data_IF_973963969487
#
_entry.id   IF_973963969487
#
_cell.length_a   1.000
_cell.length_b   1.000
_cell.length_c   1.000
_cell.angle_alpha   90.00
_cell.angle_beta   90.00
_cell.angle_gamma   90.00
#
_symmetry.space_group_name_H-M   'P 1'
#
loop_
_entity.id
_entity.type
_entity.pdbx_description
1 polymer ?
#
# COMPACT_ATOMS: atom_id res chain seq x y z
N UNK A 1 -0.99 -8.08 1.01
CA UNK A 1 -1.22 -8.75 -0.43
C UNK A 1 0.08 -8.81 -1.00
N UNK A 2 0.37 -9.31 -1.78
CA UNK A 2 1.87 -9.70 -2.48
C UNK A 2 1.76 -8.26 -3.50
N UNK A 3 3.02 -8.05 -4.30
CA UNK A 3 3.30 -7.01 -5.08
C UNK A 3 2.30 -7.42 -6.36
N UNK A 4 2.47 -8.17 -6.65
CA UNK A 4 1.17 -8.67 -8.27
C UNK A 4 -0.23 -8.38 -7.79
N UNK A 5 -0.58 -9.22 -6.54
CA UNK A 5 -2.22 -8.69 -5.99
C UNK A 5 -2.46 -6.93 -6.15
N UNK A 6 -1.43 -6.60 -5.52
CA UNK A 6 -1.23 -4.85 -5.51
C UNK A 6 -1.37 -4.32 -6.66
N UNK A 7 -0.68 -4.37 -7.38
CA UNK A 7 -0.94 -3.61 -8.77
C UNK A 7 -1.46 -3.81 -9.46
N UNK A 8 -2.40 -5.59 -9.71
CA UNK A 8 -3.42 -5.60 -10.30
C UNK A 8 -4.24 -4.78 -9.31
N UNK A 9 -4.72 -4.83 -8.03
CA UNK A 9 -5.37 -3.72 -7.83
C UNK A 9 -5.56 -2.65 -8.08
N UNK A 10 -4.27 -1.99 -8.00
CA UNK A 10 -4.29 -0.52 -8.28
C UNK A 10 -4.55 -0.42 -9.51
N UNK A 11 -4.27 -1.07 -10.62
CA UNK A 11 -4.59 -1.03 -12.01
C UNK A 11 -6.05 -0.92 -11.80
N UNK A 12 -6.91 -1.56 -11.07
CA UNK A 12 -8.65 -1.50 -11.38
C UNK A 12 -9.19 -0.08 -11.21
N UNK A 13 -8.61 0.37 -9.81
CA UNK A 13 -9.02 1.54 -9.61
C UNK A 13 -7.80 3.00 -9.94
N UNK A 14 -7.06 2.51 -11.03
CA UNK A 14 -6.37 3.68 -11.39
C UNK A 14 -6.99 5.32 -11.54
N UNK A 15 -7.98 5.14 -12.32
CA UNK A 15 -9.02 6.15 -12.41
C UNK A 15 -9.02 7.29 -11.76
N UNK A 16 -9.96 6.51 -9.91
CA UNK A 16 -10.18 6.74 -9.26
C UNK A 16 -9.07 7.67 -8.29
N UNK A 17 -7.86 7.14 -8.69
CA UNK A 17 -6.38 7.68 -7.95
C UNK A 17 -5.60 8.41 -8.46
N UNK A 18 -6.11 9.13 -9.49
CA UNK A 18 -5.71 10.75 -10.20
C UNK A 18 -6.18 12.01 -9.23
N UNK A 19 -5.06 12.57 -8.91
CA UNK A 19 -5.61 14.07 -8.56
C UNK A 19 -5.34 13.34 -6.74
N UNK A 20 -5.12 12.50 -6.34
CA UNK A 20 -4.97 12.38 -4.94
C UNK A 20 -3.86 12.33 -4.73
N UNK A 21 -3.66 12.38 -3.32
CA UNK A 21 -2.05 12.42 -2.70
C UNK A 21 -1.95 10.98 -2.45
N UNK A 22 -0.49 10.29 -3.12
CA UNK A 22 -0.43 8.89 -2.56
C UNK A 22 0.49 9.17 -2.12
N UNK A 23 0.54 8.52 -0.60
CA UNK A 23 1.92 8.24 0.20
C UNK A 23 2.42 6.81 0.00
N UNK A 24 3.62 6.51 0.45
CA UNK A 24 4.07 4.96 0.80
C UNK A 24 5.03 5.71 2.14
N UNK A 25 4.23 4.47 3.25
CA UNK A 25 5.53 4.29 4.07
C UNK A 25 6.60 2.97 3.79
N UNK A 26 7.68 3.17 3.97
CA UNK A 26 8.52 1.84 4.27
C UNK A 26 9.26 2.19 5.43
N UNK A 27 10.21 1.49 5.15
CA UNK A 27 11.36 1.31 6.42
C UNK A 27 12.17 2.45 6.62
N UNK A 28 11.88 3.25 5.29
CA UNK A 28 12.71 4.35 5.51
C UNK A 28 11.93 6.04 6.41
N UNK A 29 10.79 5.56 6.40
CA UNK A 29 9.94 6.55 6.61
C UNK A 29 8.77 6.53 5.83
N UNK A 30 8.25 7.93 5.05
CA UNK A 30 7.16 8.10 4.73
C UNK A 30 7.14 9.27 3.39
N UNK A 31 7.04 8.63 2.09
CA UNK A 31 7.41 9.67 0.85
C UNK A 31 5.63 9.67 0.50
N UNK A 32 5.44 10.75 -0.13
CA UNK A 32 4.06 11.45 -0.53
C UNK A 32 4.73 11.36 -2.24
N UNK A 33 3.52 11.15 -3.41
CA UNK A 33 3.69 11.47 -4.50
C UNK A 33 2.67 11.89 -4.67
N UNK A 34 2.66 12.64 -6.03
CA UNK A 34 1.66 13.43 -6.52
C UNK A 34 1.37 12.94 -8.05
N UNK A 35 2.34 11.59 -8.68
CA UNK A 35 1.33 11.43 -9.46
C UNK A 35 1.62 10.09 -9.45
N UNK A 36 0.86 9.10 -10.71
CA UNK A 36 0.88 7.79 -10.18
C UNK A 36 2.10 7.25 -10.94
N UNK A 37 2.71 8.10 -12.32
CA UNK A 37 3.80 7.17 -12.11
C UNK A 37 5.14 7.18 -11.23
N UNK A 38 5.12 8.17 -10.48
CA UNK A 38 6.27 8.32 -9.52
C UNK A 38 5.74 7.34 -8.71
N UNK A 39 4.73 7.36 -8.04
CA UNK A 39 3.98 6.39 -7.02
C UNK A 39 4.28 5.06 -7.56
N UNK A 40 4.13 4.38 -8.84
CA UNK A 40 4.04 3.18 -9.48
C UNK A 40 5.65 2.96 -9.81
N UNK A 41 6.44 3.84 -9.84
CA UNK A 41 8.22 3.37 -9.52
C UNK A 41 8.73 2.92 -8.39
N UNK A 42 8.41 4.15 -7.22
CA UNK A 42 8.74 3.56 -5.64
C UNK A 42 8.15 1.93 -5.40
N UNK A 43 6.59 1.93 -6.31
CA UNK A 43 6.01 0.44 -5.79
C UNK A 43 7.07 -0.37 -6.26
N UNK A 44 7.55 -0.61 -7.80
CA UNK A 44 8.54 -1.31 -8.25
C UNK A 44 10.02 -1.37 -7.80
N UNK A 45 10.14 -0.74 -6.81
CA UNK A 45 11.54 -0.69 -6.35
C UNK A 45 11.23 -1.39 -4.89
N UNK A 46 9.74 -1.44 -4.29
CA UNK A 46 9.84 -1.84 -2.84
C UNK A 46 9.70 -3.08 -3.69
N UNK A 47 8.94 -3.58 -3.96
CA UNK A 47 9.03 -5.04 -4.45
C UNK A 47 10.33 -5.67 -4.95
N UNK A 48 11.02 -5.08 -5.78
CA UNK A 48 12.61 -5.48 -6.10
C UNK A 48 13.41 -5.97 -4.36
N UNK A 49 12.36 -5.42 -3.18
CA UNK A 49 13.33 -6.42 -1.90
C UNK A 49 12.31 -7.37 -1.83
N UNK A 50 11.38 -7.41 -2.29
CA UNK A 50 10.51 -8.94 -1.90
C UNK A 50 9.47 -8.28 -0.75
N UNK A 51 8.97 -7.11 -0.44
CA UNK A 51 7.65 -6.46 0.04
C UNK A 51 6.42 -6.99 -0.12
N UNK A 52 6.03 -7.20 0.69
CA UNK A 52 4.47 -6.49 0.49
C UNK A 52 3.70 -5.60 0.59
N UNK A 53 2.30 -5.51 0.40
CA UNK A 53 2.17 -3.75 0.41
C UNK A 53 0.67 -3.79 1.07
N UNK A 54 -0.25 -2.91 1.57
CA UNK A 54 -1.28 -2.96 2.18
C UNK A 54 -1.66 -1.52 2.66
N UNK A 55 -2.83 -1.14 2.33
CA UNK A 55 -3.43 -0.14 2.36
C UNK A 55 -3.20 0.07 4.06
N UNK A 56 -2.74 1.16 4.37
CA UNK A 56 -2.49 1.48 5.84
C UNK A 56 -3.22 2.75 6.25
N UNK A 57 -4.29 3.54 5.70
CA UNK A 57 -5.01 4.70 6.10
C UNK A 57 -5.31 5.17 4.55
N UNK A 58 -6.50 5.98 4.63
CA UNK A 58 -7.24 6.20 3.65
C UNK A 58 -8.07 7.72 4.21
N UNK A 59 -7.68 8.92 3.74
CA UNK A 59 -8.45 9.92 4.36
C UNK A 59 -9.43 10.77 3.66
N UNK A 60 -10.72 11.12 4.21
CA UNK A 60 -11.93 11.59 3.16
C UNK A 60 -12.02 12.59 3.81
N UNK A 61 -13.01 13.41 3.14
CA UNK A 61 -13.42 14.89 3.57
C UNK A 61 -13.93 14.88 5.31
N UNK A 62 -14.34 13.88 5.48
CA UNK A 62 -15.43 13.56 7.03
C UNK A 62 -14.09 12.88 8.07
N UNK A 63 -13.07 12.78 7.92
CA UNK A 63 -11.88 12.09 8.30
C UNK A 63 -11.02 10.86 7.91
N UNK A 64 -10.40 9.91 8.24
CA UNK A 64 -10.00 8.79 8.21
C UNK A 64 -10.48 7.43 8.46
N UNK A 65 -10.08 6.63 7.41
CA UNK A 65 -10.98 5.55 7.38
C UNK A 65 -9.74 4.51 7.25
N UNK A 66 -10.19 3.12 8.13
CA UNK A 66 -9.57 1.69 7.84
C UNK A 66 -10.08 1.22 6.27
N UNK A 67 -8.79 0.78 5.45
CA UNK A 67 -9.56 -0.12 4.48
C UNK A 67 -8.39 -1.16 4.61
N UNK A 68 -9.29 -2.34 4.43
CA UNK A 68 -8.74 -3.83 4.73
C UNK A 68 -8.27 -4.07 3.59
N UNK A 69 -8.83 -3.69 2.08
CA UNK A 69 -8.87 -4.65 0.54
C UNK A 69 -8.92 -3.30 -0.09
N UNK A 70 -8.24 -3.28 -1.60
CA UNK A 70 -8.42 -2.90 -2.97
C UNK A 70 -9.97 -2.66 -3.34
N UNK A 71 -10.35 -3.78 -2.91
CA UNK A 71 -11.76 -3.58 -3.49
C UNK A 71 -12.72 -2.55 -1.99
N UNK A 72 -12.91 -2.96 -1.33
CA UNK A 72 -13.05 -1.82 -0.11
C UNK A 72 -12.88 -0.10 -0.18
N UNK A 73 -11.62 -0.33 -0.79
CA UNK A 73 -11.09 1.18 -1.32
C UNK A 73 -12.48 1.79 -2.66
N UNK A 74 -12.46 0.28 -3.40
CA UNK A 74 -13.38 0.71 -4.80
C UNK A 74 -14.52 1.60 -4.27
N UNK A 75 -15.24 0.38 -3.40
CA UNK A 75 -16.59 0.83 -3.08
C UNK A 75 -16.64 2.34 -1.90
N UNK A 76 -15.16 2.63 -0.89
CA UNK A 76 -15.15 3.53 -0.32
C UNK A 76 -15.38 5.07 -1.77
N UNK A 77 -14.74 4.59 -2.31
CA UNK A 77 -14.65 6.04 -3.74
C UNK A 77 -16.00 6.11 -3.98
N UNK A 78 -17.30 5.44 -4.48
CA UNK A 78 -18.28 5.36 -4.68
C UNK A 78 -19.37 6.19 -3.52
N UNK A 79 -19.08 6.17 -2.59
CA UNK A 79 -19.39 6.27 -1.50
C UNK A 79 -19.13 7.89 -0.53
N UNK A 80 -17.55 8.15 -0.70
CA UNK A 80 -17.35 9.08 -0.21
C UNK A 80 -15.90 9.91 -0.83
N UNK A 81 -15.43 11.44 -1.08
CA UNK A 81 -14.78 11.92 -1.12
C UNK A 81 -13.28 11.42 -0.57
N UNK A 82 -12.67 10.21 -1.32
CA UNK A 82 -11.32 10.39 -0.51
C UNK A 82 -10.18 11.54 -0.99
N UNK A 83 -9.64 12.11 0.03
CA UNK A 83 -8.50 12.95 -0.54
C UNK A 83 -6.74 12.86 -0.50
N UNK A 84 -6.41 11.73 0.24
CA UNK A 84 -5.36 10.88 0.21
C UNK A 84 -5.02 9.55 0.75
N UNK A 85 -4.40 8.36 0.30
CA UNK A 85 -4.34 7.23 0.82
C UNK A 85 -2.77 6.78 1.09
N UNK A 86 -2.44 6.22 2.50
CA UNK A 86 -1.13 5.76 2.60
C UNK A 86 -1.37 4.29 2.44
N UNK A 87 -0.56 4.27 1.69
CA UNK A 87 -0.19 2.34 1.18
C UNK A 87 1.38 2.02 2.54
N UNK A 88 1.44 0.90 2.85
CA UNK A 88 2.64 0.18 3.33
C UNK A 88 3.35 -0.78 2.62
N UNK A 89 4.79 -0.48 2.36
CA UNK A 89 5.47 -1.82 2.04
C UNK A 89 5.91 -2.19 3.39
N UNK A 90 6.04 -3.76 3.30
CA UNK A 90 7.03 -4.13 4.53
C UNK A 90 7.16 -6.13 4.42
N UNK A 91 8.11 -6.68 4.88
CA UNK A 91 8.58 -7.61 4.59
C UNK A 91 7.65 -8.35 5.58
N UNK A 92 7.58 -9.84 5.10
CA UNK A 92 6.15 -10.48 5.04
C UNK A 92 6.86 -11.96 5.56
N UNK A 93 7.07 -12.65 6.35
CA UNK A 93 7.94 -13.94 6.25
C UNK A 93 7.20 -14.84 5.19
N UNK A 94 8.07 -15.69 4.58
CA UNK A 94 7.02 -16.19 3.24
C UNK A 94 7.10 -17.86 4.01
N UNK A 95 8.10 -18.07 4.86
CA UNK A 95 8.67 -19.35 5.78
C UNK A 95 8.58 -19.20 7.05
N UNK A 96 7.97 -20.23 8.00
CA UNK A 96 8.08 -20.30 9.66
C UNK A 96 9.46 -20.26 9.47
N UNK A 97 10.60 -20.74 9.17
CA UNK A 97 12.04 -20.46 9.54
C UNK A 97 12.61 -18.90 9.42
N UNK A 98 11.74 -18.38 8.24
CA UNK A 98 12.20 -16.71 8.17
C UNK A 98 11.12 -15.95 9.36
N UNK A 99 10.17 -16.69 9.91
CA UNK A 99 9.65 -15.83 10.95
C UNK A 99 10.29 -15.99 11.67
N UNK A 100 10.41 -17.45 12.31
CA UNK A 100 11.40 -18.01 13.23
C UNK A 100 13.00 -17.08 13.58
N UNK A 101 13.31 -16.89 12.71
CA UNK A 101 14.63 -16.28 12.27
C UNK A 101 14.94 -14.58 12.82
N UNK A 102 13.43 -14.36 12.34
CA UNK A 102 13.01 -12.68 12.57
C UNK A 102 12.74 -12.29 14.21
N UNK A 103 12.60 -13.31 15.29
CA UNK A 103 12.13 -12.95 16.60
C UNK A 103 13.45 -13.73 16.81
N UNK A 104 14.71 -13.65 16.32
CA UNK A 104 15.66 -14.34 16.97
C UNK A 104 15.63 -15.77 17.80
N UNK A 105 14.88 -16.77 17.34
CA UNK A 105 14.40 -18.17 17.93
C UNK A 105 15.18 -19.04 17.57
N UNK A 106 16.24 -18.46 16.09
CA UNK A 106 17.01 -19.68 15.70
C UNK A 106 18.60 -19.79 15.77
N UNK A 107 19.25 -18.56 16.89
CA UNK A 107 20.36 -18.57 17.10
C UNK A 107 20.84 -19.62 18.65
#
# INVERSE_FOLDING_TARGET
>A
MNAAEFKNGIRLIKENLKGLTLQLANSNGYISFKTLNEFGGAILEEEKKGYDFRIKKVWTIDGSVGVKSIKHLAELFKTSNVTAIQFESFWNPKTKEEFMRSFGALD
#
